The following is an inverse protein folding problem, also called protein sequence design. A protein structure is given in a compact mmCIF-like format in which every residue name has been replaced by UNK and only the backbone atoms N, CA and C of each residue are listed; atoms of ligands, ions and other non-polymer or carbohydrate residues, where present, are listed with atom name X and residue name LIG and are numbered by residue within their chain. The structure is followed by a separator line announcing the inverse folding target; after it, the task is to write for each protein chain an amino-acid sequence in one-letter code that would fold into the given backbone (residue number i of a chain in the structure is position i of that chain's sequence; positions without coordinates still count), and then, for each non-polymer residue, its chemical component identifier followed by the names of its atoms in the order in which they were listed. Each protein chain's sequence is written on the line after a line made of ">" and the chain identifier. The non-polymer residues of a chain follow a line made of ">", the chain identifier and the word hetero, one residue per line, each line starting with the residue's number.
data_IF_668459796812
#
_entry.id   IF_668459796812
#
_cell.length_a   1.000
_cell.length_b   1.000
_cell.length_c   1.000
_cell.angle_alpha   90.00
_cell.angle_beta   90.00
_cell.angle_gamma   90.00
#
_symmetry.space_group_name_H-M   'P 1'
#
loop_
_entity.id
_entity.type
_entity.pdbx_description
1 polymer ?
#
# COMPACT_ATOMS: atom_id res chain seq x y z
N UNK A 1 -8.96 -10.20 -31.90
CA UNK A 1 -9.38 -10.56 -30.50
C UNK A 1 -10.32 -12.10 -30.48
N UNK A 2 -11.75 -12.52 -31.33
CA UNK A 2 -12.08 -13.76 -31.16
C UNK A 2 -11.71 -14.47 -31.96
N UNK A 3 -10.92 -14.14 -33.60
CA UNK A 3 -10.37 -14.59 -33.99
C UNK A 3 -9.18 -15.39 -33.91
N UNK A 4 -8.62 -14.53 -33.44
CA UNK A 4 -7.05 -14.98 -32.61
C UNK A 4 -7.48 -16.15 -31.66
N UNK A 5 -8.30 -16.15 -30.47
CA UNK A 5 -8.89 -17.14 -30.01
C UNK A 5 -8.87 -18.46 -30.65
N UNK A 6 -9.83 -18.23 -31.56
CA UNK A 6 -10.47 -18.81 -32.52
C UNK A 6 -9.59 -20.07 -32.88
N UNK A 7 -8.31 -19.13 -33.52
CA UNK A 7 -7.17 -19.63 -33.82
C UNK A 7 -6.23 -20.29 -32.66
N UNK A 8 -5.64 -19.90 -32.12
CA UNK A 8 -5.44 -20.40 -30.67
C UNK A 8 -6.13 -21.89 -30.03
N UNK A 9 -7.56 -21.57 -30.29
CA UNK A 9 -8.26 -22.76 -30.03
C UNK A 9 -8.20 -24.23 -30.96
N UNK A 10 -7.79 -23.93 -32.09
CA UNK A 10 -7.56 -25.16 -32.78
C UNK A 10 -6.63 -25.86 -32.45
N UNK A 11 -5.51 -25.64 -31.49
CA UNK A 11 -4.63 -26.57 -31.11
C UNK A 11 -4.60 -26.90 -29.55
N UNK A 12 -5.52 -26.03 -29.12
CA UNK A 12 -5.75 -26.52 -27.85
C UNK A 12 -7.12 -26.21 -27.27
N UNK A 13 -7.55 -27.14 -25.83
CA UNK A 13 -8.30 -26.58 -24.86
C UNK A 13 -9.15 -25.64 -24.18
N UNK A 14 -7.44 -25.57 -23.67
CA UNK A 14 -7.94 -23.98 -22.38
C UNK A 14 -6.52 -23.22 -22.79
N UNK A 15 -6.28 -21.94 -22.60
CA UNK A 15 -5.40 -21.25 -22.30
C UNK A 15 -5.46 -20.43 -20.39
N UNK A 16 -4.31 -21.59 -20.48
CA UNK A 16 -3.82 -21.21 -18.71
C UNK A 16 -2.66 -20.06 -18.34
N UNK A 17 -3.36 -18.84 -17.91
CA UNK A 17 -2.86 -17.91 -17.35
C UNK A 17 -2.24 -18.01 -15.87
N UNK A 18 -1.24 -17.97 -15.28
CA UNK A 18 -0.62 -18.14 -13.98
C UNK A 18 0.19 -16.74 -14.12
N UNK A 19 -0.07 -16.24 -12.76
CA UNK A 19 0.89 -15.26 -12.23
C UNK A 19 1.90 -16.05 -11.05
N UNK A 20 2.97 -16.09 -11.73
CA UNK A 20 4.19 -16.69 -10.40
C UNK A 20 5.40 -15.47 -10.49
N UNK A 21 4.97 -14.45 -8.68
CA UNK A 21 5.60 -13.66 -9.02
C UNK A 21 5.18 -11.99 -9.60
N UNK A 22 6.20 -12.00 -10.55
CA UNK A 22 5.79 -11.08 -11.67
C UNK A 22 5.71 -11.30 -13.05
N UNK A 23 5.89 -12.30 -13.33
CA UNK A 23 5.78 -13.29 -14.92
C UNK A 23 4.62 -14.13 -15.10
N UNK A 24 4.19 -13.74 -16.15
CA UNK A 24 3.03 -14.48 -16.71
C UNK A 24 3.57 -15.51 -17.31
N UNK A 25 2.93 -16.49 -16.98
CA UNK A 25 2.75 -18.13 -17.25
C UNK A 25 1.82 -18.27 -18.03
N UNK A 26 1.82 -18.72 -19.35
CA UNK A 26 1.06 -18.96 -20.28
C UNK A 26 1.11 -20.67 -20.90
N UNK A 27 0.31 -21.06 -20.39
CA UNK A 27 0.63 -22.45 -20.97
C UNK A 27 1.45 -23.60 -20.20
N UNK A 28 1.98 -23.35 -18.75
CA UNK A 28 3.10 -23.19 -18.08
C UNK A 28 4.69 -23.36 -18.95
N UNK A 29 4.20 -22.30 -19.63
CA UNK A 29 5.66 -21.12 -20.51
C UNK A 29 5.87 -20.36 -19.38
N UNK A 30 6.87 -19.89 -19.48
CA UNK A 30 7.06 -18.28 -19.03
C UNK A 30 6.67 -17.34 -20.40
N UNK A 31 6.05 -16.53 -20.09
CA UNK A 31 5.90 -15.25 -21.11
C UNK A 31 6.62 -14.43 -21.43
N UNK A 32 7.50 -14.28 -22.02
CA UNK A 32 8.92 -13.71 -22.23
C UNK A 32 8.78 -12.28 -22.85
N UNK A 33 7.08 -11.87 -23.10
CA UNK A 33 7.15 -10.54 -23.95
C UNK A 33 6.79 -9.52 -22.66
N UNK A 34 7.86 -8.34 -22.47
CA UNK A 34 7.99 -7.44 -21.68
C UNK A 34 6.95 -6.09 -21.84
N UNK A 35 6.21 -6.33 -23.13
CA UNK A 35 5.30 -5.24 -23.27
C UNK A 35 4.28 -5.00 -22.03
N UNK A 36 3.92 -3.32 -22.28
CA UNK A 36 3.33 -2.55 -21.43
C UNK A 36 2.01 -3.12 -20.99
N UNK A 37 1.29 -3.59 -22.18
CA UNK A 37 0.10 -4.51 -22.08
C UNK A 37 0.18 -5.62 -21.07
N UNK A 38 1.40 -6.79 -20.83
CA UNK A 38 1.34 -7.67 -19.90
C UNK A 38 1.49 -7.53 -18.29
N UNK A 39 2.09 -6.35 -18.29
CA UNK A 39 2.16 -5.67 -16.94
C UNK A 39 0.93 -5.14 -16.08
N UNK A 40 0.16 -4.68 -17.44
CA UNK A 40 -1.32 -4.21 -16.98
C UNK A 40 -1.70 -5.42 -16.71
N UNK A 41 -1.90 -6.04 -17.63
CA UNK A 41 -2.66 -7.46 -17.45
C UNK A 41 -2.73 -8.56 -16.20
N UNK A 42 -1.40 -8.43 -15.66
CA UNK A 42 -0.96 -9.00 -14.67
C UNK A 42 -1.07 -8.28 -12.88
N UNK A 43 -1.23 -6.98 -13.11
CA UNK A 43 -1.74 -6.22 -12.13
C UNK A 43 -2.98 -5.79 -11.79
N UNK A 44 -4.29 -6.14 -13.01
CA UNK A 44 -4.99 -5.85 -13.12
C UNK A 44 -5.76 -7.45 -12.48
N UNK A 45 -4.95 -8.49 -12.27
CA UNK A 45 -5.48 -9.97 -11.97
C UNK A 45 -5.11 -10.05 -10.10
N UNK A 46 -3.91 -9.33 -9.86
CA UNK A 46 -3.54 -9.38 -8.98
C UNK A 46 -4.59 -8.12 -7.97
N UNK A 47 -4.75 -7.25 -8.66
CA UNK A 47 -6.07 -6.05 -7.88
C UNK A 47 -7.31 -6.81 -7.83
N UNK A 48 -7.21 -8.47 -8.16
CA UNK A 48 -8.74 -9.34 -7.88
C UNK A 48 -8.45 -10.69 -7.19
N UNK A 49 -6.90 -10.21 -6.79
CA UNK A 49 -7.01 -11.31 -6.09
C UNK A 49 -6.39 -12.90 -7.13
N UNK A 50 -6.48 -12.53 -8.15
CA UNK A 50 -6.27 -13.80 -9.01
C UNK A 50 -4.93 -13.94 -9.86
N UNK A 51 -4.49 -15.32 -9.08
CA UNK A 51 -3.60 -15.71 -9.31
C UNK A 51 -3.20 -16.89 -10.43
N UNK A 52 -4.54 -17.40 -10.86
CA UNK A 52 -4.66 -18.34 -12.15
C UNK A 52 -6.03 -17.80 -12.66
N UNK A 53 -6.02 -17.39 -14.25
CA UNK A 53 -7.35 -17.24 -15.07
C UNK A 53 -6.69 -18.53 -15.83
N UNK A 54 -7.79 -18.98 -16.81
CA UNK A 54 -8.36 -20.43 -17.69
C UNK A 54 -9.32 -19.55 -18.18
N UNK A 55 -8.96 -19.72 -19.49
CA UNK A 55 -9.57 -19.67 -20.29
C UNK A 55 -10.50 -20.48 -21.31
N UNK A 56 -11.14 -21.38 -21.33
CA UNK A 56 -11.75 -22.46 -22.02
C UNK A 56 -12.19 -22.50 -23.58
N UNK A 57 -12.01 -23.51 -24.26
CA UNK A 57 -12.66 -23.25 -25.79
C UNK A 57 -13.95 -23.62 -25.57
N UNK A 58 -14.62 -22.87 -26.94
CA UNK A 58 -16.21 -22.21 -26.35
C UNK A 58 -16.57 -20.97 -25.62
N UNK A 59 -15.48 -20.24 -25.39
CA UNK A 59 -15.94 -19.15 -24.87
C UNK A 59 -16.85 -17.71 -25.89
N UNK A 60 -17.46 -17.30 -25.59
CA UNK A 60 -18.25 -16.47 -26.18
C UNK A 60 -17.93 -14.97 -26.32
N UNK A 61 -18.34 -14.15 -27.30
CA UNK A 61 -18.10 -12.55 -27.36
C UNK A 61 -18.50 -12.34 -26.34
N UNK A 62 -19.53 -12.73 -25.70
CA UNK A 62 -20.59 -12.08 -24.36
C UNK A 62 -19.81 -12.46 -23.27
N UNK A 63 -19.25 -13.97 -22.90
CA UNK A 63 -18.57 -13.96 -21.54
C UNK A 63 -17.08 -12.86 -22.50
N UNK A 64 -16.92 -12.89 -22.97
CA UNK A 64 -15.13 -11.71 -23.19
C UNK A 64 -15.27 -10.22 -22.85
N UNK A 65 -16.48 -10.20 -23.09
CA UNK A 65 -17.57 -8.85 -22.90
C UNK A 65 -17.47 -8.60 -21.71
N UNK A 66 -18.05 -9.67 -20.35
CA UNK A 66 -17.99 -9.62 -19.18
C UNK A 66 -16.64 -9.79 -18.10
N UNK A 67 -15.55 -10.46 -19.24
CA UNK A 67 -14.79 -10.66 -18.42
C UNK A 67 -13.51 -9.46 -18.20
N UNK A 68 -13.75 -8.93 -19.74
CA UNK A 68 -12.81 -7.61 -19.61
C UNK A 68 -13.41 -6.66 -19.03
N UNK A 69 -14.80 -6.33 -18.89
CA UNK A 69 -15.75 -5.67 -17.80
C UNK A 69 -15.38 -6.02 -16.74
N UNK A 70 -15.38 -7.14 -16.37
CA UNK A 70 -15.01 -7.67 -14.34
C UNK A 70 -13.82 -6.67 -14.23
N UNK A 71 -12.31 -6.97 -15.00
CA UNK A 71 -10.92 -6.69 -15.03
C UNK A 71 -11.07 -5.27 -15.37
N UNK A 72 -12.01 -4.43 -15.62
CA UNK A 72 -12.39 -2.99 -16.25
C UNK A 72 -13.30 -2.52 -15.07
N UNK A 73 -13.51 -3.02 -14.17
CA UNK A 73 -14.59 -2.28 -13.34
C UNK A 73 -14.13 -2.60 -12.02
N UNK A 74 -14.45 -1.69 -10.51
CA UNK A 74 -14.72 -1.98 -9.56
C UNK A 74 -15.03 -3.08 -8.71
N UNK A 75 -16.45 -3.45 -9.60
CA UNK A 75 -16.97 -4.58 -8.96
C UNK A 75 -15.78 -6.33 -8.50
N UNK A 76 -16.43 -6.10 -7.11
CA UNK A 76 -15.75 -7.54 -6.27
C UNK A 76 -15.66 -8.92 -6.51
N UNK A 77 -17.24 -9.16 -7.06
CA UNK A 77 -17.48 -11.04 -7.53
C UNK A 77 -17.16 -11.10 -8.68
N UNK A 78 -16.15 -12.09 -8.91
CA UNK A 78 -15.50 -12.84 -10.11
C UNK A 78 -17.28 -13.25 -10.61
N UNK A 79 -17.94 -13.16 -11.94
CA UNK A 79 -18.77 -13.48 -12.49
C UNK A 79 -18.21 -14.97 -12.62
N UNK A 80 -19.39 -15.43 -12.75
CA UNK A 80 -19.59 -17.22 -12.90
C UNK A 80 -19.91 -16.87 -14.08
N UNK A 81 -18.99 -17.85 -15.91
CA UNK A 81 -18.83 -17.56 -16.38
C UNK A 81 -18.65 -18.90 -17.12
N UNK A 82 -19.25 -19.94 -17.50
CA UNK A 82 -19.42 -20.81 -18.27
C UNK A 82 -17.65 -21.29 -18.60
N UNK A 83 -16.96 -20.93 -19.40
CA UNK A 83 -16.15 -20.87 -20.09
C UNK A 83 -14.28 -20.27 -19.41
N UNK A 84 -14.94 -19.15 -17.84
CA UNK A 84 -13.54 -18.83 -17.23
C UNK A 84 -13.79 -19.04 -15.97
N UNK A 85 -12.10 -19.84 -15.87
CA UNK A 85 -12.12 -20.07 -14.57
C UNK A 85 -11.22 -19.53 -13.95
N UNK A 86 -11.44 -18.61 -12.52
CA UNK A 86 -9.92 -17.71 -11.85
C UNK A 86 -9.84 -18.83 -10.13
N UNK A 87 -8.73 -19.10 -10.44
CA UNK A 87 -7.90 -19.40 -8.97
C UNK A 87 -7.62 -18.16 -8.54
N UNK A 88 -7.99 -18.34 -7.01
CA UNK A 88 -7.31 -17.20 -6.20
C UNK A 88 -6.28 -18.11 -5.56
N UNK A 89 -5.35 -17.62 -5.28
CA UNK A 89 -4.55 -17.94 -4.14
C UNK A 89 -5.22 -17.01 -2.80
N UNK A 90 -5.95 -18.43 -2.23
CA UNK A 90 -6.37 -18.57 -0.71
C UNK A 90 -5.11 -18.66 -0.59
N UNK A 91 -4.13 -17.46 0.25
CA UNK A 91 -3.84 -17.43 1.19
C UNK A 91 -4.37 -18.20 2.39
N UNK A 92 -4.60 -19.86 2.48
CA UNK A 92 -4.68 -20.47 3.68
C UNK A 92 -3.50 -20.19 4.79
N UNK A 93 -4.03 -18.79 5.46
CA UNK A 93 -3.75 -19.05 6.63
C UNK A 93 -4.61 -20.21 7.39
N UNK A 94 -3.65 -21.04 7.90
CA UNK A 94 -4.25 -22.20 7.78
C UNK A 94 -5.75 -22.07 9.04
N UNK A 95 -7.01 -22.15 8.89
CA UNK A 95 -7.65 -21.56 9.67
C UNK A 95 -8.66 -22.76 9.13
N UNK A 96 -8.10 -24.00 9.76
CA UNK A 96 -8.94 -25.29 10.24
C UNK A 96 -9.57 -24.87 11.46
N UNK A 97 -11.16 -24.75 11.69
CA UNK A 97 -11.82 -23.62 12.13
C UNK A 97 -11.73 -24.40 13.88
N UNK A 98 -11.21 -22.47 14.51
CA UNK A 98 -11.70 -22.04 15.89
C UNK A 98 -11.43 -20.77 15.95
N UNK A 99 -12.55 -20.46 16.25
CA UNK A 99 -12.51 -18.74 16.61
C UNK A 99 -11.58 -17.80 17.70
N UNK A 100 -10.83 -18.95 18.20
CA UNK A 100 -9.58 -18.98 18.85
C UNK A 100 -8.17 -18.04 18.84
N UNK A 101 -7.99 -18.54 17.69
CA UNK A 101 -6.65 -17.93 16.98
C UNK A 101 -6.90 -16.90 15.95
N UNK A 102 -7.72 -15.99 16.14
CA UNK A 102 -7.97 -15.14 14.70
C UNK A 102 -6.81 -13.61 15.52
N UNK A 103 -6.64 -13.69 16.14
CA UNK A 103 -5.15 -12.42 16.97
C UNK A 103 -4.37 -12.83 16.33
N UNK A 104 -3.36 -13.96 16.54
CA UNK A 104 -2.42 -14.54 16.28
C UNK A 104 -2.23 -14.15 14.73
N UNK A 105 -3.36 -14.95 13.88
CA UNK A 105 -2.84 -14.70 12.20
C UNK A 105 -2.53 -13.74 11.52
N UNK A 106 -3.09 -12.32 12.55
CA UNK A 106 -3.24 -11.03 12.06
C UNK A 106 -1.36 -10.27 12.13
N UNK A 107 -1.58 -10.55 13.43
CA UNK A 107 -0.30 -10.74 14.13
C UNK A 107 1.18 -10.55 13.04
N UNK A 108 0.90 -12.38 13.08
CA UNK A 108 1.92 -13.04 12.17
C UNK A 108 2.26 -12.67 10.89
N UNK A 109 0.74 -12.29 10.33
CA UNK A 109 1.25 -11.36 8.41
C UNK A 109 1.12 -10.36 8.72
N UNK A 110 1.01 -9.01 9.73
CA UNK A 110 1.83 -7.94 9.82
C UNK A 110 3.55 -8.01 10.22
N UNK A 111 3.85 -9.17 11.16
CA UNK A 111 5.06 -9.20 11.48
C UNK A 111 6.25 -9.72 9.97
N UNK A 112 5.34 -10.53 9.56
CA UNK A 112 5.96 -11.53 7.98
C UNK A 112 6.11 -10.29 6.73
N UNK A 113 5.03 -8.93 7.00
CA UNK A 113 4.76 -7.92 5.84
C UNK A 113 6.09 -7.23 6.46
N UNK A 114 6.04 -6.47 7.61
CA UNK A 114 7.30 -5.94 8.25
C UNK A 114 8.86 -6.61 7.89
N UNK A 115 9.12 -7.45 8.21
CA UNK A 115 10.44 -8.47 7.53
C UNK A 115 10.96 -8.44 6.24
N UNK A 116 9.43 -8.64 5.18
CA UNK A 116 9.82 -8.31 3.69
C UNK A 116 9.76 -6.99 3.16
N UNK A 117 9.43 -6.05 4.14
CA UNK A 117 9.34 -4.87 3.65
C UNK A 117 11.24 -3.78 3.69
N UNK A 118 11.29 -4.79 5.08
CA UNK A 118 13.03 -4.56 5.42
C UNK A 118 13.86 -5.47 4.53
N UNK A 119 13.41 -6.39 3.98
CA UNK A 119 14.82 -7.13 3.13
C UNK A 119 14.26 -6.53 1.57
N UNK A 120 13.32 -5.99 1.20
CA UNK A 120 13.02 -5.01 0.24
C UNK A 120 13.71 -3.86 -0.16
N UNK A 121 14.00 -3.30 1.13
CA UNK A 121 14.31 -1.57 1.47
C UNK A 121 15.87 -1.92 1.74
N UNK A 122 16.48 -2.69 2.50
CA UNK A 122 18.02 -3.00 3.17
C UNK A 122 18.98 -3.59 1.80
N UNK A 123 17.85 -3.67 0.25
CA UNK A 123 18.62 -3.99 -0.69
C UNK A 123 19.10 -2.95 -1.74
N UNK A 124 18.05 -1.42 -0.70
CA UNK A 124 18.71 -0.53 -2.17
C UNK A 124 19.97 0.00 -1.80
N UNK A 125 20.23 0.55 -3.04
CA UNK A 125 21.29 1.07 -3.47
C UNK A 125 21.77 1.75 -4.78
N UNK A 126 22.69 2.49 -5.17
CA UNK A 126 22.92 3.17 -6.41
C UNK A 126 22.73 1.69 -7.11
N UNK A 127 22.73 0.83 -7.34
CA UNK A 127 23.17 -0.44 -8.20
C UNK A 127 22.02 -1.39 -8.15
N UNK A 128 21.01 -1.18 -6.82
CA UNK A 128 19.84 -2.27 -6.68
C UNK A 128 18.63 -1.68 -6.47
N UNK A 129 17.88 -1.00 -7.49
CA UNK A 129 16.58 -0.66 -7.65
C UNK A 129 15.90 -1.56 -6.05
N UNK A 130 14.36 -1.09 -5.66
CA UNK A 130 13.14 -1.28 -5.03
C UNK A 130 12.60 -2.05 -5.83
N UNK A 131 12.19 -3.71 -5.03
CA UNK A 131 11.37 -4.43 -5.54
C UNK A 131 9.74 -3.93 -6.07
N UNK A 132 9.04 -3.22 -6.75
CA UNK A 132 7.75 -2.58 -7.04
C UNK A 132 6.91 -3.87 -6.30
N UNK A 133 7.13 -4.91 -7.09
CA UNK A 133 6.31 -6.36 -7.19
C UNK A 133 6.28 -6.36 -5.39
N UNK A 134 7.39 -6.87 -5.04
CA UNK A 134 7.16 -6.49 -3.52
C UNK A 134 6.56 -6.04 -2.69
N UNK A 135 6.75 -4.58 -3.14
CA UNK A 135 6.04 -3.31 -2.76
C UNK A 135 4.03 -3.65 -2.79
N UNK A 136 3.84 -3.96 -4.06
CA UNK A 136 2.41 -3.90 -4.42
C UNK A 136 2.36 -5.44 -3.64
N UNK A 137 2.57 -6.67 -3.65
CA UNK A 137 2.42 -7.64 -2.48
C UNK A 137 1.92 -7.39 -1.33
N UNK A 138 2.51 -6.66 -0.99
CA UNK A 138 2.99 -6.27 0.67
C UNK A 138 1.31 -5.64 0.47
N UNK A 139 0.97 -4.20 0.10
CA UNK A 139 -0.14 -3.64 0.23
C UNK A 139 -1.09 -4.46 -0.31
N UNK A 140 -1.42 -5.24 -1.11
CA UNK A 140 -2.66 -5.70 -1.54
C UNK A 140 -2.61 -7.39 -0.60
N UNK A 141 -1.87 -7.87 0.40
CA UNK A 141 -1.73 -8.40 1.48
C UNK A 141 -2.79 -7.78 2.12
N UNK A 142 -2.57 -6.41 2.19
CA UNK A 142 -3.07 -5.62 3.89
C UNK A 142 -4.35 -5.53 2.98
N UNK A 143 -4.51 -5.12 2.13
CA UNK A 143 -5.72 -4.70 1.26
C UNK A 143 -7.06 -5.95 0.96
N UNK A 144 -6.30 -7.39 1.10
CA UNK A 144 -7.07 -8.33 1.12
C UNK A 144 -7.73 -8.54 2.40
N UNK A 145 -6.60 -8.53 3.38
CA UNK A 145 -6.92 -8.84 4.70
C UNK A 145 -8.17 -7.78 5.06
N UNK A 146 -7.65 -6.58 5.17
CA UNK A 146 -8.70 -5.66 5.41
C UNK A 146 -10.28 -5.79 5.26
N UNK A 147 -10.40 -6.30 3.76
CA UNK A 147 -11.68 -6.83 3.30
C UNK A 147 -12.34 -7.82 4.05
N UNK A 148 -11.45 -9.06 4.65
CA UNK A 148 -11.32 -10.27 4.95
C UNK A 148 -12.06 -10.06 6.21
N UNK A 149 -11.68 -9.50 6.67
CA UNK A 149 -11.38 -9.55 8.73
C UNK A 149 -12.09 -8.23 8.77
N UNK A 150 -12.97 -7.04 8.64
CA UNK A 150 -13.22 -6.08 9.00
C UNK A 150 -13.05 -5.39 10.11
N UNK A 151 -11.21 -5.66 10.40
CA UNK A 151 -10.78 -5.34 11.60
C UNK A 151 -9.25 -4.90 11.52
N UNK A 152 -9.44 -3.67 10.18
CA UNK A 152 -8.26 -3.63 9.60
C UNK A 152 -7.38 -2.98 10.72
N UNK A 153 -7.28 -2.62 12.26
CA UNK A 153 -6.64 -1.86 13.25
C UNK A 153 -6.14 -2.94 14.30
N UNK A 154 -6.44 -4.50 14.08
CA UNK A 154 -5.35 -5.47 14.38
C UNK A 154 -4.26 -5.49 13.42
N UNK A 155 -4.07 -4.99 12.21
CA UNK A 155 -2.60 -5.12 11.34
C UNK A 155 -2.13 -4.04 12.30
N UNK A 156 -2.15 -3.35 12.75
CA UNK A 156 -0.99 -2.49 13.78
C UNK A 156 0.00 -2.74 14.62
N UNK A 157 1.14 -3.21 13.84
CA UNK A 157 1.70 -3.93 14.64
C UNK A 157 2.70 -3.08 15.64
N UNK A 158 2.76 -3.28 17.17
CA UNK A 158 3.47 -2.87 18.29
C UNK A 158 4.81 -2.45 17.80
N UNK A 159 5.16 -1.28 18.35
CA UNK A 159 6.98 -1.41 17.60
C UNK A 159 7.41 -1.80 18.97
N UNK A 160 8.43 -2.90 18.56
CA UNK A 160 8.99 -4.09 19.71
C UNK A 160 10.35 -3.37 19.98
N UNK A 161 11.33 -2.83 19.07
CA UNK A 161 12.74 -2.38 19.39
C UNK A 161 12.88 -1.13 18.66
N UNK A 162 14.15 -0.18 18.81
CA UNK A 162 14.05 0.96 18.16
C UNK A 162 14.43 1.21 16.76
N UNK A 163 15.46 -0.36 16.58
CA UNK A 163 16.14 -0.67 15.34
C UNK A 163 14.72 -1.48 14.25
N UNK A 164 13.67 -1.60 14.54
CA UNK A 164 12.40 -1.86 13.43
C UNK A 164 11.44 -0.78 13.76
N UNK A 165 11.69 0.24 14.20
CA UNK A 165 10.77 1.06 14.23
C UNK A 165 10.34 1.72 12.98
N UNK A 166 11.21 2.11 11.95
CA UNK A 166 11.00 3.05 10.76
C UNK A 166 10.40 1.50 10.06
N UNK A 167 10.63 0.59 9.70
CA UNK A 167 9.87 -0.53 8.87
C UNK A 167 8.28 -0.61 9.61
N UNK A 168 8.15 -0.80 10.89
CA UNK A 168 7.10 -0.92 11.61
C UNK A 168 6.32 0.26 11.44
N UNK A 169 6.36 1.16 11.47
CA UNK A 169 6.19 2.67 11.44
C UNK A 169 5.59 2.67 9.82
N UNK A 170 6.14 2.83 8.80
CA UNK A 170 5.85 2.53 7.80
C UNK A 170 4.95 1.27 6.86
N UNK A 171 4.79 0.46 7.96
CA UNK A 171 3.75 -0.38 7.45
C UNK A 171 2.41 0.04 7.90
N UNK A 172 2.21 0.63 9.57
CA UNK A 172 1.62 0.86 10.55
C UNK A 172 1.03 2.08 9.70
N UNK A 173 1.68 3.12 8.54
CA UNK A 173 0.97 4.10 7.92
C UNK A 173 0.77 3.75 6.67
N UNK A 174 1.42 2.54 6.15
CA UNK A 174 0.51 2.20 5.04
C UNK A 174 -0.96 1.73 5.24
N UNK A 175 -0.96 0.76 6.42
CA UNK A 175 -2.29 0.27 6.73
C UNK A 175 -3.39 1.13 7.24
N UNK A 176 -2.90 2.53 7.75
CA UNK A 176 -4.17 3.61 8.64
C UNK A 176 -4.27 4.40 7.60
N UNK A 177 -3.17 4.50 6.49
CA UNK A 177 -3.37 5.49 5.13
C UNK A 177 -5.15 4.60 4.05
N UNK A 178 -4.89 3.31 4.18
CA UNK A 178 -5.83 2.64 3.11
C UNK A 178 -7.17 2.88 4.51
N UNK A 179 -6.65 2.50 5.67
CA UNK A 179 -8.05 2.60 6.55
C UNK A 179 -9.10 4.12 5.94
N UNK A 180 -8.22 4.65 6.14
CA UNK A 180 -8.68 6.59 5.72
C UNK A 180 -9.49 6.56 4.60
N UNK A 181 -8.50 5.92 3.76
CA UNK A 181 -9.13 6.06 2.48
C UNK A 181 -10.32 5.57 2.14
N UNK A 182 -10.51 4.23 2.57
CA UNK A 182 -11.69 2.81 2.53
C UNK A 182 -12.65 4.04 3.38
N UNK A 183 -12.80 4.23 4.47
CA UNK A 183 -13.93 5.25 5.32
C UNK A 183 -14.36 6.27 4.26
N UNK A 184 -13.57 7.27 3.37
CA UNK A 184 -13.58 7.88 2.33
C UNK A 184 -14.65 7.70 1.08
N UNK A 185 -14.66 6.49 1.17
CA UNK A 185 -15.29 5.87 0.08
C UNK A 185 -14.17 5.29 -1.51
N UNK A 186 -13.00 5.96 -1.23
CA UNK A 186 -12.24 5.45 -2.13
C UNK A 186 -11.82 4.27 -2.92
N UNK A 187 -12.09 4.39 -4.29
CA UNK A 187 -12.03 2.94 -4.64
C UNK A 187 -11.05 2.09 -4.32
N UNK A 188 -10.90 1.05 -4.60
CA UNK A 188 -10.10 -0.03 -3.95
C UNK A 188 -8.38 0.12 -4.63
N UNK A 189 -8.68 0.55 -5.94
CA UNK A 189 -7.07 0.80 -7.16
C UNK A 189 -6.55 2.12 -6.10
N UNK A 190 -7.24 3.17 -5.95
CA UNK A 190 -6.93 4.34 -5.36
C UNK A 190 -6.54 3.96 -4.48
N UNK A 191 -7.42 3.01 -2.84
CA UNK A 191 -6.99 2.82 -1.98
C UNK A 191 -5.35 2.02 -1.44
N UNK A 192 -5.12 1.15 -2.66
CA UNK A 192 -3.87 0.63 -2.75
C UNK A 192 -2.81 1.44 -3.50
N UNK A 193 -3.23 2.54 -4.43
CA UNK A 193 -1.82 3.21 -4.74
C UNK A 193 -1.77 4.10 -3.20
N UNK A 194 -2.49 4.35 -2.60
CA UNK A 194 -2.57 5.09 -1.06
C UNK A 194 -1.19 4.37 -0.26
N UNK A 195 -1.81 2.96 0.02
CA UNK A 195 -1.08 1.80 0.76
C UNK A 195 0.23 1.63 0.35
N UNK A 196 0.68 1.94 -0.84
CA UNK A 196 1.97 2.42 -1.61
C UNK A 196 2.60 3.39 -1.37
N UNK A 197 1.93 4.81 -1.14
CA UNK A 197 2.41 5.88 -0.95
C UNK A 197 2.71 6.41 0.45
N UNK A 198 1.83 5.35 1.17
CA UNK A 198 1.84 5.17 3.02
C UNK A 198 2.92 4.38 3.28
N UNK A 199 3.68 3.63 2.46
CA UNK A 199 4.48 2.37 2.88
C UNK A 199 5.92 2.90 2.51
N UNK A 200 5.98 4.00 1.52
CA UNK A 200 7.03 4.45 0.81
C UNK A 200 7.26 6.03 1.55
N UNK A 201 6.41 6.57 2.05
CA UNK A 201 6.42 8.13 2.10
C UNK A 201 7.77 8.57 2.48
N UNK A 202 8.13 7.81 3.48
CA UNK A 202 9.99 8.11 4.22
C UNK A 202 11.11 7.38 3.77
N UNK A 203 10.70 6.85 2.07
CA UNK A 203 11.75 6.26 1.73
C UNK A 203 12.93 6.71 1.16
N UNK A 204 12.88 8.25 1.24
CA UNK A 204 14.04 9.16 0.80
C UNK A 204 15.07 9.05 1.87
N UNK A 205 14.68 8.77 3.32
CA UNK A 205 15.64 8.44 4.31
C UNK A 205 16.67 7.07 3.87
N UNK A 206 16.25 6.50 3.20
CA UNK A 206 17.81 5.61 2.79
C UNK A 206 18.30 6.45 1.63
N UNK A 207 18.34 7.30 1.72
CA UNK A 207 19.68 8.89 1.26
C UNK A 207 20.17 9.76 2.12
N UNK A 208 20.02 9.52 3.67
CA UNK A 208 20.22 10.22 4.46
C UNK A 208 21.13 9.73 5.20
N UNK A 209 22.07 10.29 5.53
CA UNK A 209 23.68 9.46 6.46
C UNK A 209 22.74 9.05 7.97
N UNK A 210 23.43 7.72 7.61
CA UNK A 210 22.67 6.97 8.84
C UNK A 210 23.42 7.26 10.08
N UNK A 211 24.47 8.40 10.35
CA UNK A 211 24.80 8.90 11.58
C UNK A 211 24.20 9.76 12.39
N UNK A 212 23.50 10.62 11.32
CA UNK A 212 22.31 11.32 11.08
C UNK A 212 21.04 11.22 11.77
N UNK A 213 20.39 10.17 10.82
CA UNK A 213 19.42 8.93 11.22
C UNK A 213 19.76 8.95 12.78
N UNK A 214 20.52 8.02 13.11
CA UNK A 214 20.74 7.29 14.35
C UNK A 214 21.14 8.26 15.59
N UNK A 215 21.85 9.43 15.31
CA UNK A 215 22.38 10.37 16.23
C UNK A 215 21.73 10.31 17.67
N UNK A 216 22.28 9.94 18.55
CA UNK A 216 21.80 9.99 19.89
C UNK A 216 21.94 10.89 20.49
N UNK A 217 21.26 12.02 20.41
CA UNK A 217 21.12 13.72 20.79
C UNK A 217 20.26 14.74 19.71
N UNK A 218 20.33 15.75 20.53
CA UNK A 218 19.70 16.82 19.89
C UNK A 218 20.70 16.71 17.96
N UNK A 219 20.11 17.27 17.38
CA UNK A 219 20.61 17.25 15.65
C UNK A 219 20.77 18.52 16.00
N UNK A 220 21.82 19.12 15.12
CA UNK A 220 22.17 20.40 14.81
C UNK A 220 21.22 21.17 14.16
N UNK A 221 21.36 22.42 13.55
CA UNK A 221 20.42 22.66 12.73
C UNK A 221 20.89 22.10 11.10
N UNK A 222 21.90 21.96 10.21
CA UNK A 222 22.21 21.69 9.49
C UNK A 222 21.78 19.94 8.90
N UNK A 223 22.33 19.12 10.46
CA UNK A 223 21.52 17.77 10.58
C UNK A 223 20.66 17.89 10.43
N UNK A 224 18.94 18.53 11.10
CA UNK A 224 18.01 18.50 10.77
C UNK A 224 17.84 19.14 9.27
N UNK A 225 18.42 19.59 8.78
CA UNK A 225 17.53 20.47 7.57
C UNK A 225 17.78 19.25 6.91
N UNK A 226 19.39 18.74 6.64
CA UNK A 226 19.33 17.24 6.19
C UNK A 226 18.63 16.42 6.24
N UNK A 227 17.74 16.37 7.32
CA UNK A 227 17.09 15.34 7.65
C UNK A 227 15.58 15.68 6.36
N UNK A 228 15.21 17.18 6.42
CA UNK A 228 14.18 17.15 6.38
C UNK A 228 14.18 17.27 4.70
N UNK A 229 15.33 16.71 3.82
CA UNK A 229 15.95 16.72 2.15
C UNK A 229 15.09 15.27 2.32
N UNK A 230 14.74 14.54 2.87
CA UNK A 230 14.51 12.82 2.63
C UNK A 230 13.15 13.28 1.56
N UNK A 231 12.29 13.84 2.36
CA UNK A 231 11.02 14.46 1.30
C UNK A 231 11.83 14.63 0.01
N UNK A 232 12.81 15.45 -0.41
CA UNK A 232 13.22 15.49 -1.94
C UNK A 232 13.50 14.14 -2.27
N UNK A 233 14.53 13.70 -1.77
CA UNK A 233 15.06 12.26 -1.82
C UNK A 233 14.04 11.22 -2.48
N UNK A 234 13.16 10.97 -1.20
CA UNK A 234 12.35 9.92 -1.58
C UNK A 234 11.38 10.15 -3.21
N UNK A 235 10.70 11.92 -3.61
CA UNK A 235 9.98 12.19 -4.31
C UNK A 235 10.94 11.66 -5.88
N UNK A 236 12.33 12.13 -5.85
CA UNK A 236 13.19 11.95 -6.69
C UNK A 236 13.59 10.81 -7.37
N UNK A 237 13.49 9.97 -6.06
CA UNK A 237 14.00 8.50 -6.27
C UNK A 237 12.40 7.41 -7.19
N UNK A 238 11.30 7.74 -6.41
CA UNK A 238 10.40 7.47 -7.01
C UNK A 238 10.08 7.98 -8.05
N UNK A 239 9.84 9.37 -8.70
CA UNK A 239 9.67 9.57 -9.94
C UNK A 239 10.12 9.19 -10.99
N UNK A 240 11.30 8.26 -11.06
CA UNK A 240 12.44 7.93 -12.29
C UNK A 240 11.64 6.38 -12.34
N UNK A 241 10.04 5.66 -12.00
CA UNK A 241 10.20 4.31 -12.03
C UNK A 241 8.34 4.91 -12.03
N UNK A 242 8.27 4.47 -13.58
CA UNK A 242 6.94 4.87 -14.10
C UNK A 242 5.72 3.67 -13.62
N UNK A 243 5.98 2.43 -12.63
CA UNK A 243 5.46 1.40 -12.65
C UNK A 243 5.13 1.47 -11.54
N UNK A 244 5.42 2.73 -10.55
CA UNK A 244 5.07 3.12 -9.02
C UNK A 244 3.93 3.91 -9.63
N UNK A 245 2.66 4.19 -8.76
CA UNK A 245 2.03 5.22 -8.56
C UNK A 245 2.59 6.93 -8.09
N UNK A 246 1.80 7.64 -9.51
CA UNK A 246 2.57 9.16 -8.74
C UNK A 246 2.41 9.34 -8.04
N UNK A 247 1.17 8.99 -7.16
CA UNK A 247 0.85 9.26 -5.54
C UNK A 247 1.79 9.38 -4.83
N UNK A 248 2.60 8.45 -4.72
CA UNK A 248 3.67 7.71 -4.57
C UNK A 248 4.97 8.84 -3.95
N UNK A 249 5.41 9.71 -4.87
CA UNK A 249 6.44 10.44 -5.25
C UNK A 249 5.69 11.65 -5.07
N UNK A 250 4.46 11.82 -5.09
CA UNK A 250 3.95 13.12 -4.37
C UNK A 250 3.64 13.01 -3.02
N UNK A 251 2.76 11.96 -2.03
CA UNK A 251 3.34 11.55 -0.43
C UNK A 251 4.68 11.87 -0.35
N UNK A 252 5.31 11.23 -0.60
CA UNK A 252 7.09 11.51 -0.09
C UNK A 252 7.13 12.97 -0.52
N UNK A 253 7.01 13.65 -1.19
CA UNK A 253 7.11 15.10 -1.26
C UNK A 253 6.73 16.05 -0.25
N UNK A 254 5.32 15.63 -0.30
CA UNK A 254 4.48 16.60 0.30
C UNK A 254 3.89 15.98 2.02
N UNK A 255 4.18 14.75 2.50
CA UNK A 255 3.70 14.61 4.06
C UNK A 255 3.89 15.40 4.94
N UNK A 256 5.18 16.04 4.86
CA UNK A 256 5.41 17.32 6.04
C UNK A 256 4.85 18.25 5.87
N UNK A 257 4.22 18.72 4.79
CA UNK A 257 3.65 20.34 4.16
C UNK A 257 2.20 20.39 5.61
N UNK A 258 2.46 21.60 6.25
CA UNK A 258 0.87 22.06 6.43
C UNK A 258 -0.37 21.98 5.45
N UNK A 259 -1.25 21.97 5.76
CA UNK A 259 -2.70 21.78 5.51
C UNK A 259 -2.89 23.71 5.06
N UNK A 260 -2.17 24.91 5.70
CA UNK A 260 -2.22 26.04 5.68
C UNK A 260 -0.79 26.09 4.57
N UNK A 261 -0.45 25.40 4.09
CA UNK A 261 1.17 25.33 3.27
C UNK A 261 1.98 25.64 3.90
N UNK A 262 2.71 26.09 4.79
CA UNK A 262 3.51 25.70 5.98
C UNK A 262 4.28 24.32 5.68
N UNK A 263 5.40 24.33 6.54
CA UNK A 263 5.99 23.13 6.75
C UNK A 263 7.29 22.76 6.01
N UNK A 264 7.87 21.92 5.33
CA UNK A 264 8.69 21.18 4.46
C UNK A 264 8.62 20.32 3.46
N UNK A 265 8.94 20.34 1.94
CA UNK A 265 9.85 21.61 1.61
C UNK A 265 9.03 22.97 1.41
N UNK A 266 9.89 23.97 2.16
CA UNK A 266 8.90 25.37 1.42
C UNK A 266 9.12 25.65 0.34
N UNK A 267 7.61 26.17 -0.82
CA UNK A 267 7.50 26.42 -1.67
C UNK A 267 7.36 27.76 -1.87
N UNK A 268 8.41 28.39 -2.62
CA UNK A 268 8.61 29.83 -2.21
C UNK A 268 7.66 30.68 -2.99
N UNK A 269 6.93 29.91 -3.90
CA UNK A 269 6.16 30.73 -5.36
C UNK A 269 4.54 30.34 -5.04
N UNK A 270 4.08 29.19 -4.51
CA UNK A 270 3.07 28.93 -4.22
C UNK A 270 2.64 28.47 -2.92
N UNK A 271 1.59 29.15 -2.78
CA UNK A 271 0.54 28.60 -1.48
C UNK A 271 0.06 27.25 -2.14
N UNK A 272 0.17 26.04 -2.62
CA UNK A 272 -0.11 25.18 -2.78
C UNK A 272 -1.01 24.68 -1.90
N UNK A 273 -2.38 23.66 -1.98
CA UNK A 273 -2.50 22.63 -1.30
C UNK A 273 -2.01 21.19 -0.95
N UNK A 274 -1.40 20.85 -0.21
CA UNK A 274 -1.47 19.40 -0.57
C UNK A 274 -2.54 18.68 -1.13
N UNK A 275 -2.18 17.38 -1.85
CA UNK A 275 -2.91 16.39 -2.57
C UNK A 275 -3.26 16.00 -1.26
N UNK A 276 -4.76 15.04 -1.85
CA UNK A 276 -5.37 14.15 -1.28
C UNK A 276 -4.54 13.05 -0.38
N UNK A 277 -3.99 12.58 -1.27
CA UNK A 277 -2.71 11.22 -0.30
C UNK A 277 -1.84 11.67 0.42
N UNK A 278 -1.96 13.12 -0.04
CA UNK A 278 -0.24 13.78 0.96
C UNK A 278 -1.14 14.02 2.37
N UNK A 279 -2.52 14.63 2.30
CA UNK A 279 -3.06 15.02 3.65
C UNK A 279 -3.75 13.27 4.15
N UNK A 280 -3.51 12.62 3.77
CA UNK A 280 -4.14 10.52 4.35
C UNK A 280 -2.72 10.79 4.70
N UNK A 281 -1.62 10.52 4.21
CA UNK A 281 -0.39 9.73 4.78
C UNK A 281 0.00 10.89 5.91
N UNK A 282 -0.19 11.82 5.76
CA UNK A 282 0.35 12.93 7.08
C UNK A 282 -0.47 12.65 8.37
N UNK A 283 -2.01 12.23 8.69
CA UNK A 283 -2.93 11.98 9.30
C UNK A 283 -2.21 10.92 10.06
N UNK A 284 -2.16 9.42 8.93
CA UNK A 284 -1.96 8.45 9.17
C UNK A 284 -0.07 8.55 9.69
N UNK A 285 0.60 9.03 9.39
CA UNK A 285 2.41 9.38 10.05
C UNK A 285 1.98 10.16 11.57
N UNK A 286 1.45 11.40 11.54
CA UNK A 286 1.13 11.95 12.65
C UNK A 286 1.07 11.07 13.86
N UNK A 287 -0.32 10.26 13.43
CA UNK A 287 -1.45 9.63 14.38
C UNK A 287 -0.21 8.19 14.93
N UNK A 288 0.75 7.55 14.57
CA UNK A 288 1.33 6.89 14.05
C UNK A 288 2.63 7.21 15.21
N UNK A 289 3.39 8.27 14.66
CA UNK A 289 4.25 9.05 15.68
C UNK A 289 3.95 9.12 16.74
N UNK A 290 2.74 9.59 16.92
CA UNK A 290 2.46 10.04 19.00
C UNK A 290 2.20 8.68 19.27
N UNK A 291 1.48 7.80 18.98
CA UNK A 291 1.12 6.46 19.23
C UNK A 291 2.81 5.49 19.68
N UNK A 292 3.37 5.52 18.77
CA UNK A 292 4.72 5.08 18.43
C UNK A 292 5.77 5.26 19.28
N UNK A 293 6.23 6.46 20.02
CA UNK A 293 7.37 6.69 20.68
C UNK A 293 7.10 7.17 22.19
N UNK A 294 7.55 5.98 22.86
CA UNK A 294 8.80 6.54 23.90
C UNK A 294 9.12 4.78 25.13
N UNK A 295 9.96 4.58 25.24
CA UNK A 295 10.12 3.47 26.43
C UNK A 295 10.04 4.17 27.73
N UNK A 296 9.36 5.40 28.16
CA UNK A 296 9.61 6.15 29.12
C UNK A 296 8.65 7.01 29.32
N UNK A 297 7.17 6.75 28.40
CA UNK A 297 6.17 7.74 28.49
C UNK A 297 5.16 6.65 28.19
N UNK A 298 3.83 6.52 29.15
CA UNK A 298 3.17 6.05 28.53
C UNK A 298 2.45 6.60 27.37
N UNK A 299 1.69 5.52 26.49
CA UNK A 299 1.28 5.95 25.39
C UNK A 299 0.13 6.86 25.43
N UNK A 300 0.03 7.85 24.36
CA UNK A 300 -1.36 8.77 24.51
C UNK A 300 -1.98 7.88 24.10
N UNK A 301 -3.09 7.69 24.40
CA UNK A 301 -4.39 6.98 24.50
C UNK A 301 -5.10 7.99 23.26
N UNK A 302 -5.71 6.75 22.69
CA UNK A 302 -5.95 7.12 21.22
C UNK A 302 -6.76 8.36 21.58
N UNK A 303 -7.65 8.56 22.49
CA UNK A 303 -8.36 10.00 22.51
C UNK A 303 -7.50 11.19 22.50
N UNK A 304 -6.66 11.28 23.63
CA UNK A 304 -5.26 12.07 23.00
C UNK A 304 -4.82 12.79 22.49
N UNK A 305 -4.28 11.33 21.31
CA UNK A 305 -3.84 12.07 20.06
C UNK A 305 -4.59 12.10 19.05
N UNK A 306 -6.20 12.01 19.04
CA UNK A 306 -7.32 12.62 18.22
C UNK A 306 -7.20 14.18 18.83
N UNK A 307 -7.36 14.44 20.00
CA UNK A 307 -7.44 15.82 20.46
C UNK A 307 -6.60 16.81 19.87
N UNK A 308 -4.95 16.41 19.88
CA UNK A 308 -3.83 16.91 19.70
C UNK A 308 -3.88 16.99 17.70
N UNK A 309 -4.54 16.07 17.06
CA UNK A 309 -4.92 16.17 15.54
C UNK A 309 -5.29 17.40 15.24
N UNK A 310 -6.63 17.20 16.08
CA UNK A 310 -8.14 18.56 16.33
C UNK A 310 -7.84 19.26 16.26
N UNK A 311 -6.89 19.81 17.49
CA UNK A 311 -5.99 21.16 17.52
C UNK A 311 -4.93 21.53 16.93
N UNK A 312 -4.89 20.98 15.87
CA UNK A 312 -4.16 21.14 14.80
C UNK A 312 -4.21 21.13 13.66
N UNK A 313 -6.04 21.19 13.29
CA UNK A 313 -6.71 21.29 12.32
C UNK A 313 -6.79 22.62 11.85
N UNK A 314 -7.01 22.68 10.43
CA UNK A 314 -6.96 24.32 9.56
C UNK A 314 -5.18 24.72 9.61
N UNK A 315 -4.67 24.26 10.41
CA UNK A 315 -3.09 24.42 10.12
C UNK A 315 -2.35 23.26 9.84
N UNK A 316 -2.40 21.81 10.11
CA UNK A 316 -1.28 21.11 10.05
C UNK A 316 -1.95 19.90 9.48
N UNK A 317 -3.87 20.15 9.57
CA UNK A 317 -4.55 18.71 8.88
C UNK A 317 -5.67 19.35 8.28
N UNK A 318 -6.24 18.63 7.21
CA UNK A 318 -7.37 19.35 6.81
C UNK A 318 -8.73 18.65 7.76
N UNK A 319 -9.52 19.46 8.82
CA UNK A 319 -10.02 19.42 9.73
C UNK A 319 -11.25 18.30 8.92
N UNK A 320 -11.96 17.86 8.05
CA UNK A 320 -12.89 17.27 7.33
C UNK A 320 -11.82 16.09 7.37
N UNK A 321 -10.67 15.51 7.22
CA UNK A 321 -10.11 14.42 6.79
C UNK A 321 -9.90 13.87 8.57
N UNK A 322 -9.35 14.66 9.34
CA UNK A 322 -8.68 14.67 10.76
C UNK A 322 -10.63 13.98 11.85
N UNK A 323 -11.93 14.51 11.26
CA UNK A 323 -13.24 14.15 11.54
C UNK A 323 -13.03 13.03 11.54
N UNK A 324 -13.57 12.11 10.14
CA UNK A 324 -13.28 11.68 8.85
C UNK A 324 -12.67 10.21 10.09
N UNK A 325 -11.70 10.37 10.10
CA UNK A 325 -9.85 9.21 10.65
C UNK A 325 -10.45 8.91 11.89
N UNK A 326 -11.23 10.23 12.87
CA UNK A 326 -11.21 9.83 14.51
C UNK A 326 -13.07 9.30 14.80
N UNK A 327 -13.54 9.27 13.89
CA UNK A 327 -14.97 8.66 14.04
C UNK A 327 -14.98 7.32 13.62
N UNK A 328 -14.13 7.10 12.69
CA UNK A 328 -14.08 5.89 12.01
C UNK A 328 -13.15 4.84 12.76
N UNK A 329 -12.27 5.44 12.99
CA UNK A 329 -11.41 4.82 14.39
C UNK A 329 -11.94 4.35 15.18
N UNK A 330 -12.47 5.22 16.03
CA UNK A 330 -13.48 5.41 17.27
C UNK A 330 -14.46 4.23 17.28
N UNK A 331 -14.80 3.74 16.20
CA UNK A 331 -16.32 2.93 15.83
C UNK A 331 -15.24 1.70 15.58
N UNK A 332 -14.57 1.30 15.07
CA UNK A 332 -13.51 0.20 14.67
C UNK A 332 -12.79 -0.78 16.27
N UNK A 333 -12.75 0.94 16.96
CA UNK A 333 -11.98 0.53 18.44
C UNK A 333 -12.80 -0.21 19.47
N UNK A 334 -14.42 -0.05 18.97
CA UNK A 334 -15.70 -0.15 19.79
C UNK A 334 -16.53 -1.64 19.43
N UNK A 335 -16.41 -2.22 17.77
CA UNK A 335 -16.38 -3.40 17.47
C UNK A 335 -15.51 -4.64 17.42
#
# INVERSE_FOLDING_TARGET
>A
AMECLEEIFSEMDVIEFMIVENDLVVNRSPFKDEGLFVGRFIKKLRHKGITRLDIHKGIKRAEMVKLIAFLSRQHRKVPSLPHVKTGIVDVVLGVGGDTGDMETGLEELSSEQIERFKEITSGVSPFKELSIAGIEEIVIKFLVTMKREGALLRLLSPVKSYSEYTYTHATNVAVLSMFQAECLGLGDEFVHEIGIAGLLHDVGKLFVSREVLEKKGRLTDEEFEEIKRHTIYGALYLSKNDSLPQIAAIASLEHHLGFDGRGYPAFRLVRRRQHLCSQIVQIADFFDALRSRRPYKRDWDVKKTLVIMKEASNRQFNPVLVESFARNLLRALKG
#
